data_IF_012794085311
#
_entry.id   IF_012794085311
#
_cell.length_a   1.000
_cell.length_b   1.000
_cell.length_c   1.000
_cell.angle_alpha   90.00
_cell.angle_beta   90.00
_cell.angle_gamma   90.00
#
_symmetry.space_group_name_H-M   'P 1'
#
loop_
_entity.id
_entity.type
_entity.pdbx_description
1 polymer ?
#
# COMPACT_ATOMS: atom_id res chain seq x y z
N UNK A 1 14.35 7.80 38.82
CA UNK A 1 13.59 7.72 38.05
C UNK A 1 12.87 6.65 37.30
N UNK A 2 11.37 6.55 37.40
CA UNK A 2 10.87 5.21 36.84
C UNK A 2 11.22 5.23 35.92
N UNK A 3 10.74 3.82 35.67
CA UNK A 3 11.02 3.01 33.81
C UNK A 3 9.91 3.11 33.31
N UNK A 4 9.44 3.72 32.29
CA UNK A 4 8.59 3.83 31.78
C UNK A 4 7.53 2.72 31.37
N UNK A 5 6.46 2.54 31.77
CA UNK A 5 5.24 1.94 31.31
C UNK A 5 5.21 0.80 30.52
N UNK A 6 4.84 -0.39 30.37
CA UNK A 6 4.39 -0.98 29.49
C UNK A 6 3.95 -0.97 27.85
N UNK A 7 4.62 -1.09 27.04
CA UNK A 7 3.50 -1.10 25.80
C UNK A 7 2.57 -1.33 26.02
N UNK A 8 1.82 -0.10 25.83
CA UNK A 8 0.60 0.03 25.58
C UNK A 8 -0.13 -0.42 23.94
N UNK A 9 -0.93 -1.26 23.74
CA UNK A 9 -1.25 -1.67 22.34
C UNK A 9 -2.83 -1.56 22.23
N UNK A 10 -2.68 -0.56 21.41
CA UNK A 10 -4.15 0.16 21.60
C UNK A 10 -4.65 0.08 20.14
N UNK A 11 -6.15 -0.17 20.45
CA UNK A 11 -6.52 -1.01 19.37
C UNK A 11 -7.83 0.53 19.14
N UNK A 12 -7.25 0.67 17.42
CA UNK A 12 -8.21 1.73 16.80
C UNK A 12 -9.31 1.33 15.87
N UNK A 13 -10.72 1.95 16.36
CA UNK A 13 -12.13 1.40 15.84
C UNK A 13 -11.77 1.87 14.36
N UNK A 14 -12.13 1.65 13.11
CA UNK A 14 -11.65 1.34 11.56
C UNK A 14 -12.58 3.14 11.58
N UNK A 15 -13.54 3.12 11.99
CA UNK A 15 -14.70 4.49 12.16
C UNK A 15 -13.95 5.71 12.60
N UNK A 16 -13.18 5.36 13.64
CA UNK A 16 -12.23 5.97 14.67
C UNK A 16 -11.03 6.88 13.51
N UNK A 17 -10.50 6.24 12.66
CA UNK A 17 -9.40 6.13 12.05
C UNK A 17 -10.12 7.19 10.68
N UNK A 18 -11.48 7.43 10.35
CA UNK A 18 -11.65 8.29 9.30
C UNK A 18 -11.57 9.83 9.51
N UNK A 19 -12.31 9.99 11.06
CA UNK A 19 -12.13 10.61 11.86
C UNK A 19 -10.47 11.77 12.27
N UNK A 20 -9.83 11.11 12.53
CA UNK A 20 -8.58 11.24 12.62
C UNK A 20 -7.88 11.72 11.51
N UNK A 21 -8.13 11.42 10.38
CA UNK A 21 -7.50 11.29 9.44
C UNK A 21 -8.02 13.09 8.44
N UNK A 22 -7.04 13.63 7.82
CA UNK A 22 -7.59 15.07 7.17
C UNK A 22 -8.19 14.42 5.59
N UNK A 23 -8.81 15.29 5.51
CA UNK A 23 -9.58 14.86 3.51
C UNK A 23 -8.61 14.42 2.80
N UNK A 24 -7.33 15.12 3.01
CA UNK A 24 -6.24 14.63 2.10
C UNK A 24 -5.43 13.82 2.56
N UNK A 25 -5.44 13.20 3.62
CA UNK A 25 -4.22 11.51 3.82
C UNK A 25 -5.72 10.95 3.49
N UNK A 26 -7.15 11.18 4.06
CA UNK A 26 -7.86 9.99 3.20
C UNK A 26 -7.63 9.33 2.19
N UNK A 27 -7.95 10.73 0.98
CA UNK A 27 -7.60 10.56 -0.38
C UNK A 27 -6.34 9.90 -0.15
N UNK A 28 -5.34 10.09 -0.08
CA UNK A 28 -4.03 9.35 -0.14
C UNK A 28 -4.30 7.80 -0.06
N UNK A 29 -4.68 7.36 1.00
CA UNK A 29 -5.27 6.30 1.35
C UNK A 29 -5.91 5.40 0.41
N UNK A 30 -6.76 6.11 -0.49
CA UNK A 30 -7.57 5.49 -1.42
C UNK A 30 -6.93 5.61 -2.40
N UNK A 31 -5.78 6.07 -3.15
CA UNK A 31 -5.38 6.29 -3.93
C UNK A 31 -4.50 5.61 -3.46
N UNK A 32 -3.86 5.08 -2.77
CA UNK A 32 -2.54 3.96 -2.65
C UNK A 32 -3.36 2.97 -2.46
N UNK A 33 -4.80 2.55 -2.36
CA UNK A 33 -5.26 1.07 -2.39
C UNK A 33 -5.55 0.98 -4.18
N UNK A 34 -5.98 1.91 -4.18
CA UNK A 34 -6.55 1.78 -5.88
C UNK A 34 -5.12 1.44 -6.91
N UNK A 35 -3.62 1.79 -6.94
CA UNK A 35 -2.35 1.35 -7.23
C UNK A 35 -2.72 0.43 -6.86
N UNK A 36 -3.01 -0.20 -5.95
CA UNK A 36 -2.79 -1.64 -5.67
C UNK A 36 -3.49 -2.43 -5.73
N UNK A 37 -4.38 -2.63 -6.33
CA UNK A 37 -5.55 -3.05 -7.66
C UNK A 37 -5.02 -3.15 -8.92
N UNK A 38 -4.61 -1.96 -9.08
CA UNK A 38 -3.80 -1.73 -10.71
C UNK A 38 -2.99 -2.40 -11.01
N UNK A 39 -2.22 -2.77 -9.62
CA UNK A 39 -0.58 -3.31 -9.73
C UNK A 39 -0.79 -5.02 -9.86
N UNK A 40 -2.25 -5.36 -9.31
CA UNK A 40 -2.64 -6.87 -9.35
C UNK A 40 -3.52 -7.39 -11.02
N UNK A 41 -3.76 -6.58 -11.26
CA UNK A 41 -4.28 -6.40 -12.64
C UNK A 41 -2.96 -6.62 -13.86
N UNK A 42 -1.53 -5.85 -13.44
CA UNK A 42 -0.57 -6.16 -14.02
C UNK A 42 -0.66 -5.36 -15.02
N UNK A 43 -0.90 -4.04 -14.97
CA UNK A 43 -0.33 -2.69 -15.48
C UNK A 43 1.14 -1.95 -15.19
N UNK A 44 1.13 -1.26 -16.17
CA UNK A 44 2.75 -0.83 -16.46
C UNK A 44 2.67 0.56 -15.47
N UNK A 45 3.61 1.07 -14.55
CA UNK A 45 3.95 2.10 -13.36
C UNK A 45 3.16 3.32 -13.85
N UNK A 46 3.58 3.16 -16.03
CA UNK A 46 3.32 4.71 -16.32
C UNK A 46 1.61 4.57 -16.31
N UNK A 47 1.13 3.65 -17.05
CA UNK A 47 -0.45 3.17 -17.05
C UNK A 47 -1.53 4.32 -15.70
N UNK A 48 -0.75 3.01 -14.08
CA UNK A 48 -1.07 3.18 -12.93
C UNK A 48 -1.25 5.12 -12.82
N UNK A 49 0.28 5.00 -12.57
CA UNK A 49 0.43 6.27 -13.03
C UNK A 49 -0.36 7.63 -13.18
N UNK A 50 -0.96 7.52 -14.42
CA UNK A 50 -2.08 8.22 -15.32
C UNK A 50 -3.04 7.77 -14.63
N UNK A 51 -3.71 6.48 -14.25
CA UNK A 51 -5.06 6.13 -14.28
C UNK A 51 -5.59 7.00 -13.16
N UNK A 52 -4.38 6.66 -12.27
CA UNK A 52 -4.36 6.82 -10.42
C UNK A 52 -4.07 8.86 -10.23
N UNK A 53 -4.20 9.47 -11.04
CA UNK A 53 -3.43 10.59 -10.87
C UNK A 53 -2.29 10.70 -10.34
N UNK A 54 -1.03 10.41 -10.18
CA UNK A 54 -0.15 9.90 -9.16
C UNK A 54 1.38 10.72 -10.03
N UNK A 55 2.36 10.50 -9.10
CA UNK A 55 3.52 10.53 -9.80
C UNK A 55 3.96 8.96 -9.82
N UNK A 56 5.34 8.34 -10.73
CA UNK A 56 5.42 7.26 -10.99
C UNK A 56 6.47 6.82 -10.11
N UNK A 57 6.64 7.21 -8.97
CA UNK A 57 7.65 7.45 -7.80
C UNK A 57 6.60 7.29 -6.86
N UNK A 58 5.55 7.46 -6.48
CA UNK A 58 4.41 7.26 -5.29
C UNK A 58 3.54 5.75 -5.70
N UNK A 59 3.99 5.62 -7.22
CA UNK A 59 3.54 3.87 -7.33
C UNK A 59 4.30 3.07 -7.27
N UNK A 60 5.58 3.27 -7.77
CA UNK A 60 6.76 2.82 -7.23
C UNK A 60 6.78 2.52 -5.43
N UNK A 61 6.41 2.99 -5.01
CA UNK A 61 7.18 3.39 -3.60
C UNK A 61 5.77 2.25 -3.05
N UNK A 62 4.13 2.61 -3.43
CA UNK A 62 3.59 1.94 -3.15
C UNK A 62 3.93 -0.07 -3.60
N UNK A 63 4.29 0.06 -4.70
CA UNK A 63 4.52 -1.48 -5.21
C UNK A 63 5.55 -2.34 -4.32
N UNK A 64 7.00 -1.23 -3.55
CA UNK A 64 7.52 -1.91 -3.19
C UNK A 64 6.69 -2.11 -1.15
N UNK A 65 6.13 -1.28 -0.78
CA UNK A 65 4.74 -1.43 0.15
C UNK A 65 4.30 -3.11 0.06
N UNK A 66 3.73 -3.36 -1.22
CA UNK A 66 3.11 -4.54 -1.12
C UNK A 66 3.93 -5.55 -0.83
N UNK A 67 5.18 -5.08 -1.47
CA UNK A 67 6.30 -6.82 -1.41
C UNK A 67 6.57 -7.13 -0.12
N UNK A 68 5.97 -6.16 0.99
CA UNK A 68 6.35 -6.38 2.43
C UNK A 68 5.53 -7.26 3.04
N UNK A 69 6.15 -8.63 3.49
CA UNK A 69 5.16 -9.68 4.23
C UNK A 69 3.96 -9.34 4.86
N UNK A 70 3.91 -8.54 5.44
CA UNK A 70 2.76 -7.92 6.15
C UNK A 70 1.55 -7.44 5.49
N UNK A 71 2.08 -6.57 4.56
CA UNK A 71 0.79 -5.56 3.78
C UNK A 71 0.46 -6.61 3.07
N UNK A 72 0.97 -8.01 2.45
CA UNK A 72 0.43 -8.87 1.57
C UNK A 72 -0.07 -9.78 2.11
N UNK A 73 0.02 -10.50 3.32
CA UNK A 73 -0.69 -10.97 4.43
C UNK A 73 -2.18 -10.76 4.34
N UNK A 74 -2.08 -9.20 4.82
CA UNK A 74 -3.81 -8.83 4.86
C UNK A 74 -4.13 -8.79 4.11
N UNK A 75 -3.94 -8.34 2.30
CA UNK A 75 -4.38 -8.10 1.24
C UNK A 75 -4.79 -9.61 1.20
N UNK A 76 -3.70 -10.77 1.02
CA UNK A 76 -4.00 -12.41 1.16
C UNK A 76 -4.44 -12.57 1.60
N UNK A 77 -5.29 -12.19 2.48
CA UNK A 77 -6.31 -13.08 3.13
C UNK A 77 -7.80 -13.31 2.56
N UNK A 78 -7.98 -12.37 1.25
CA UNK A 78 -9.09 -12.26 0.48
C UNK A 78 -8.55 -12.80 -1.00
N UNK A 79 -7.59 -12.81 -1.52
CA UNK A 79 -7.15 -13.38 -2.91
C UNK A 79 -5.90 -13.93 -2.88
N UNK A 80 -5.45 -14.60 -3.34
CA UNK A 80 -3.81 -15.72 -3.67
C UNK A 80 -3.40 -15.27 -5.18
N UNK A 81 -3.85 -13.81 -5.42
CA UNK A 81 -3.13 -13.34 -6.52
C UNK A 81 -1.71 -12.58 -6.50
N UNK A 82 -0.76 -13.68 -7.36
CA UNK A 82 0.43 -13.25 -7.42
C UNK A 82 0.47 -11.74 -8.44
N UNK A 83 0.99 -10.52 -7.79
CA UNK A 83 1.13 -9.59 -8.70
C UNK A 83 2.05 -9.62 -10.14
N UNK A 84 1.47 -9.35 -11.31
CA UNK A 84 1.74 -9.70 -12.15
C UNK A 84 2.49 -8.24 -12.80
N UNK A 85 3.73 -7.84 -13.19
CA UNK A 85 4.35 -6.75 -13.39
C UNK A 85 5.14 -6.94 -14.72
N UNK A 86 4.75 -6.06 -15.29
CA UNK A 86 6.09 -6.03 -16.42
C UNK A 86 7.29 -5.15 -16.06
N UNK A 87 7.38 -4.78 -14.53
CA UNK A 87 8.45 -4.20 -14.43
C UNK A 87 9.14 -4.76 -12.71
N UNK A 88 10.19 -5.86 -13.50
CA UNK A 88 10.48 -6.67 -12.46
C UNK A 88 11.87 -6.03 -11.72
N UNK A 89 12.20 -5.06 -12.53
CA UNK A 89 13.59 -3.97 -12.18
C UNK A 89 13.23 -3.26 -10.44
N UNK A 90 11.56 -3.31 -10.02
CA UNK A 90 11.25 -2.42 -9.48
C UNK A 90 11.20 -3.37 -8.35
N UNK A 91 11.89 -4.46 -8.19
CA UNK A 91 11.50 -5.29 -7.09
C UNK A 91 13.26 -6.10 -6.75
N UNK A 92 14.49 -5.67 -7.27
CA UNK A 92 15.48 -6.25 -7.67
C UNK A 92 15.89 -7.40 -8.68
N UNK A 93 14.54 -7.63 -9.32
CA UNK A 93 14.83 -8.78 -10.14
C UNK A 93 15.58 -8.77 -11.19
N UNK A 94 16.43 -8.93 -11.62
CA UNK A 94 16.77 -9.01 -13.54
C UNK A 94 16.03 -10.17 -14.00
N UNK A 95 15.90 -9.81 -15.15
CA UNK A 95 15.07 -10.96 -15.82
C UNK A 95 15.85 -12.17 -15.92
#
# INVERSE_FOLDING_TARGET
MSKPQAERVVNVPDELLKELLTPSEWRMVKQRFLIINLLEEGLSIRKIAAQAKVGTDTVVRVARMVEKKSLRKLLNQKAERKIKTNTPWIFGKNE
#
